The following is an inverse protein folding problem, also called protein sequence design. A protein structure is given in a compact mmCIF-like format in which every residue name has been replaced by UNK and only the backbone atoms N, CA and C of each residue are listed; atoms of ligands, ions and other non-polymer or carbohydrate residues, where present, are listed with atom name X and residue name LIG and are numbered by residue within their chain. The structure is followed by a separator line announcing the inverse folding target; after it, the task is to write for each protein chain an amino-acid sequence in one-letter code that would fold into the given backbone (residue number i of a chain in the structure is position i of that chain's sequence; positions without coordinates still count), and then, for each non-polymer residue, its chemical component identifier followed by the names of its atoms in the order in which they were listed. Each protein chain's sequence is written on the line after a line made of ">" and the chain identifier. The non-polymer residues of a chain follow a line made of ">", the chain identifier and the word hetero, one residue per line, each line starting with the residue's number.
data_IF_729801847746
#
_entry.id   IF_729801847746
#
_cell.length_a   1.000
_cell.length_b   1.000
_cell.length_c   1.000
_cell.angle_alpha   90.00
_cell.angle_beta   90.00
_cell.angle_gamma   90.00
#
_symmetry.space_group_name_H-M   'P 1'
#
loop_
_entity.id
_entity.type
_entity.pdbx_description
1 polymer ?
#
# COMPACT_ATOMS: atom_id res chain seq x y z
N UNK A 1 -4.83 -26.08 -15.85
CA UNK A 1 -3.21 -25.17 -14.96
C UNK A 1 -3.74 -23.73 -14.59
N UNK A 2 -3.07 -23.47 -13.95
CA UNK A 2 -3.62 -21.95 -13.82
C UNK A 2 -2.19 -21.43 -14.39
N UNK A 3 -2.73 -20.24 -15.40
CA UNK A 3 -1.27 -19.60 -16.32
C UNK A 3 -0.05 -18.41 -14.82
N UNK A 4 0.58 -18.63 -14.77
CA UNK A 4 1.41 -17.64 -13.59
C UNK A 4 0.89 -16.47 -13.70
N UNK A 5 0.60 -15.80 -15.02
CA UNK A 5 -0.06 -14.55 -14.99
C UNK A 5 -1.10 -14.24 -14.26
N UNK A 6 -2.14 -15.08 -13.86
CA UNK A 6 -3.43 -15.25 -13.21
C UNK A 6 -2.92 -15.35 -11.55
N UNK A 7 -2.05 -15.59 -11.25
CA UNK A 7 -1.27 -15.79 -9.96
C UNK A 7 -1.00 -14.16 -9.57
N UNK A 8 -0.02 -13.93 -10.59
CA UNK A 8 0.74 -12.61 -10.40
C UNK A 8 -0.73 -11.01 -10.77
N UNK A 9 -0.93 -11.33 -11.54
CA UNK A 9 -2.83 -10.33 -11.48
C UNK A 9 -3.36 -10.64 -10.00
N UNK A 10 -3.76 -11.35 -9.27
CA UNK A 10 -4.35 -11.76 -8.16
C UNK A 10 -3.68 -10.49 -7.24
N UNK A 11 -2.29 -11.44 -6.99
CA UNK A 11 -1.32 -10.79 -6.06
C UNK A 11 -1.53 -9.05 -6.33
N UNK A 12 -1.30 -8.54 -6.97
CA UNK A 12 -1.33 -7.33 -7.07
C UNK A 12 -2.16 -6.94 -7.35
N UNK A 13 -3.41 -6.91 -7.85
CA UNK A 13 -4.53 -6.53 -7.48
C UNK A 13 -4.63 -6.24 -5.94
N UNK A 14 -4.68 -7.65 -4.90
CA UNK A 14 -5.08 -7.73 -3.10
C UNK A 14 -3.90 -6.36 -2.93
N UNK A 15 -2.64 -6.25 -3.19
CA UNK A 15 -1.74 -5.91 -2.48
C UNK A 15 -2.21 -4.10 -3.21
N UNK A 16 -3.03 -3.80 -3.95
CA UNK A 16 -3.08 -2.21 -5.09
C UNK A 16 -4.21 -2.05 -3.77
N UNK A 17 -5.11 -2.87 -3.80
CA UNK A 17 -6.12 -2.13 -2.73
C UNK A 17 -6.29 -2.01 -1.33
N UNK A 18 -5.45 -2.90 -0.81
CA UNK A 18 -4.71 -2.57 0.56
C UNK A 18 -4.57 -1.09 0.53
N UNK A 19 -3.44 -0.92 -0.04
CA UNK A 19 -2.77 -0.02 -0.41
C UNK A 19 -3.30 1.33 -0.60
N UNK A 20 -4.75 1.06 -1.13
CA UNK A 20 -5.37 2.39 -1.31
C UNK A 20 -6.52 2.55 0.02
N UNK A 21 -6.81 1.56 0.35
CA UNK A 21 -7.34 1.77 2.20
C UNK A 21 -6.20 2.42 2.67
N UNK A 22 -5.12 1.59 2.99
CA UNK A 22 -4.00 2.16 3.98
C UNK A 22 -3.32 4.00 3.71
N UNK A 23 -3.72 4.08 2.13
CA UNK A 23 -3.36 5.61 2.04
C UNK A 23 -4.71 6.63 2.64
N UNK A 24 -5.86 6.02 2.63
CA UNK A 24 -7.14 7.03 2.92
C UNK A 24 -6.95 6.94 4.63
N UNK A 25 -7.18 6.10 4.89
CA UNK A 25 -6.49 6.06 6.60
C UNK A 25 -5.47 6.91 6.81
N UNK A 26 -4.33 6.61 6.25
CA UNK A 26 -2.99 7.18 6.42
C UNK A 26 -3.07 9.21 6.75
N UNK A 27 -4.08 9.43 5.58
CA UNK A 27 -4.53 10.91 5.03
C UNK A 27 -5.25 11.51 6.57
N UNK A 28 -6.38 10.66 6.69
CA UNK A 28 -7.31 10.70 7.73
C UNK A 28 -6.36 10.85 9.13
N UNK A 29 -5.56 10.14 9.74
CA UNK A 29 -4.50 9.91 10.41
C UNK A 29 -3.82 10.55 11.18
N UNK A 30 -3.04 11.18 9.90
CA UNK A 30 -2.05 12.46 9.52
C UNK A 30 -2.62 13.67 9.41
N UNK A 31 -3.80 13.94 9.25
CA UNK A 31 -4.36 15.35 9.61
C UNK A 31 -4.81 15.29 10.64
N UNK A 32 -5.40 14.49 11.06
CA UNK A 32 -6.09 14.50 12.51
C UNK A 32 -4.53 14.34 13.34
N UNK A 33 -3.61 14.28 13.45
CA UNK A 33 -2.53 14.11 14.11
C UNK A 33 -1.96 15.65 13.99
N UNK A 34 -1.83 16.24 13.00
CA UNK A 34 -2.03 17.52 13.02
C UNK A 34 -2.62 18.93 13.06
N UNK A 35 -3.63 18.19 13.57
CA UNK A 35 -4.43 18.85 13.98
C UNK A 35 -4.50 19.00 15.30
N UNK A 36 -4.25 17.67 16.03
CA UNK A 36 -3.90 17.70 17.36
C UNK A 36 -2.74 18.61 18.22
N UNK A 37 -1.57 18.17 17.35
CA UNK A 37 -0.29 18.92 17.67
C UNK A 37 -0.36 20.35 17.36
N UNK A 38 -0.96 21.30 16.73
CA UNK A 38 -1.02 22.35 16.24
C UNK A 38 -2.23 23.37 17.43
N UNK A 39 -3.10 22.74 17.86
CA UNK A 39 -4.16 22.88 19.14
C UNK A 39 -3.55 22.74 20.19
N UNK A 40 -2.14 21.92 20.45
CA UNK A 40 -1.51 21.86 21.50
C UNK A 40 -0.88 23.18 21.88
N UNK A 41 0.21 23.30 20.58
CA UNK A 41 1.35 24.04 20.51
C UNK A 41 0.69 25.34 20.66
N UNK A 42 -0.03 26.08 19.55
CA UNK A 42 -0.56 27.38 19.21
C UNK A 42 -1.87 27.44 19.40
N UNK A 43 -2.49 26.64 20.21
CA UNK A 43 -4.16 26.77 20.76
C UNK A 43 -5.28 27.17 19.28
N UNK A 44 -4.53 27.02 17.28
CA UNK A 44 -5.31 27.24 16.45
C UNK A 44 -5.35 25.97 15.72
N UNK A 45 -6.72 26.00 14.81
CA UNK A 45 -6.59 24.93 13.83
C UNK A 45 -6.03 25.27 13.01
N UNK A 46 -4.98 24.70 12.23
CA UNK A 46 -4.64 24.78 10.70
C UNK A 46 -5.12 24.31 9.43
N UNK A 47 -4.90 25.30 8.64
CA UNK A 47 -5.62 24.83 7.14
C UNK A 47 -4.69 23.71 6.30
N UNK A 48 -5.59 22.60 6.07
CA UNK A 48 -5.16 21.09 5.36
C UNK A 48 -4.76 21.29 4.15
N UNK A 49 -3.91 21.23 4.33
CA UNK A 49 -2.96 20.92 2.76
C UNK A 49 -3.70 19.68 1.93
N UNK A 50 -4.88 20.09 0.77
CA UNK A 50 -5.26 18.73 0.02
C UNK A 50 -5.00 18.39 -1.17
N UNK A 51 -3.60 18.81 -1.19
CA UNK A 51 -2.34 18.77 -1.86
C UNK A 51 -1.34 17.25 -1.26
N UNK A 52 -1.75 17.55 0.24
CA UNK A 52 -0.94 15.64 0.31
C UNK A 52 -2.19 14.62 0.44
N UNK A 53 -3.66 14.79 0.37
CA UNK A 53 -3.92 13.39 -0.03
C UNK A 53 -3.54 12.85 -2.12
N UNK A 54 -3.50 13.41 -3.02
CA UNK A 54 -3.18 12.99 -4.16
C UNK A 54 -1.30 11.98 -4.00
N UNK A 55 -0.74 12.77 -3.08
CA UNK A 55 0.19 12.67 -2.47
C UNK A 55 0.35 11.16 -1.73
N UNK A 56 -0.71 11.21 -1.07
CA UNK A 56 -0.96 9.79 -0.19
C UNK A 56 -0.51 8.78 -1.22
N UNK A 57 -1.83 9.14 -2.46
CA UNK A 57 -2.22 7.65 -3.46
C UNK A 57 -1.16 7.39 -4.15
N UNK A 58 -0.25 8.47 -4.90
CA UNK A 58 0.67 8.26 -5.33
C UNK A 58 1.67 7.17 -4.62
N UNK A 59 2.23 7.84 -3.61
CA UNK A 59 3.31 6.74 -2.90
C UNK A 59 2.37 5.33 -2.24
N UNK A 60 1.93 5.58 -1.66
CA UNK A 60 0.79 3.65 -1.57
C UNK A 60 0.88 3.17 -2.57
N UNK A 61 0.59 3.52 -4.10
CA UNK A 61 0.71 2.81 -5.42
C UNK A 61 2.14 2.31 -5.59
N UNK A 62 3.11 3.32 -5.41
CA UNK A 62 4.51 2.99 -5.28
C UNK A 62 5.15 1.93 -4.13
N UNK A 63 4.32 1.92 -3.15
CA UNK A 63 4.70 0.76 -2.09
C UNK A 63 3.89 -0.60 -2.40
N UNK A 64 2.88 -0.41 -2.67
CA UNK A 64 2.04 -1.30 -3.35
C UNK A 64 2.85 -2.39 -4.22
N UNK A 65 3.40 -1.93 -5.59
CA UNK A 65 4.14 -2.13 -6.46
C UNK A 65 5.33 -3.11 -6.40
N UNK A 66 5.61 -2.24 -5.23
CA UNK A 66 7.50 -2.54 -4.93
C UNK A 66 7.47 -3.73 -3.91
N UNK A 67 6.43 -3.29 -2.98
CA UNK A 67 6.27 -4.48 -2.01
C UNK A 67 5.46 -6.09 -2.87
N UNK A 68 4.88 -5.74 -3.56
CA UNK A 68 4.51 -7.14 -4.36
C UNK A 68 6.01 -7.08 -5.46
N UNK A 69 6.64 -6.55 -5.41
CA UNK A 69 7.60 -7.07 -6.56
C UNK A 69 8.64 -8.12 -5.75
N UNK A 70 8.55 -7.58 -4.49
CA UNK A 70 9.61 -8.35 -3.52
C UNK A 70 9.16 -10.29 -3.46
N UNK A 71 7.58 -10.15 -3.28
CA UNK A 71 7.54 -11.82 -3.03
C UNK A 71 7.29 -12.64 -4.28
N UNK A 72 7.26 -11.53 -5.64
CA UNK A 72 6.83 -11.89 -6.88
C UNK A 72 8.15 -12.83 -6.92
N UNK A 73 9.49 -12.07 -7.09
CA UNK A 73 10.26 -12.83 -7.24
C UNK A 73 10.59 -13.96 -6.51
N UNK A 74 10.34 -13.94 -5.37
CA UNK A 74 10.44 -15.20 -4.71
C UNK A 74 9.78 -16.40 -5.62
N UNK A 75 8.68 -15.98 -5.68
CA UNK A 75 7.71 -17.48 -5.93
C UNK A 75 8.03 -17.37 -7.36
N UNK A 76 8.61 -16.64 -8.10
CA UNK A 76 9.36 -16.96 -9.53
C UNK A 76 10.81 -18.01 -9.15
N UNK A 77 10.94 -18.16 -8.20
CA UNK A 77 11.48 -19.00 -8.04
C UNK A 77 11.72 -20.46 -7.55
N UNK A 78 10.18 -20.32 -6.74
CA UNK A 78 9.55 -21.53 -6.10
C UNK A 78 9.30 -22.17 -7.55
N UNK A 79 9.61 -22.85 -8.59
CA UNK A 79 8.86 -23.44 -9.90
C UNK A 79 7.59 -24.04 -9.45
N UNK A 80 6.60 -24.23 -10.26
CA UNK A 80 5.48 -24.80 -9.83
C UNK A 80 5.30 -26.11 -9.43
N UNK A 81 6.38 -26.87 -9.41
CA UNK A 81 6.65 -28.39 -9.18
C UNK A 81 6.80 -28.30 -7.79
N UNK A 82 7.77 -27.29 -6.90
CA UNK A 82 7.85 -27.61 -5.51
C UNK A 82 6.29 -27.53 -4.81
N UNK A 83 5.73 -26.67 -4.98
CA UNK A 83 4.46 -26.13 -4.44
C UNK A 83 3.74 -27.43 -4.38
N UNK A 84 3.48 -28.07 -5.63
CA UNK A 84 2.62 -29.44 -5.61
C UNK A 84 3.30 -30.79 -5.01
N UNK A 85 4.86 -30.62 -4.60
CA UNK A 85 6.04 -31.57 -4.21
C UNK A 85 5.42 -31.07 -2.27
N UNK A 86 5.62 -30.47 -1.87
CA UNK A 86 5.27 -30.36 -0.56
C UNK A 86 6.73 -29.94 0.20
N UNK A 87 7.73 -30.01 -0.19
CA UNK A 87 9.01 -29.51 0.04
C UNK A 87 9.90 -28.40 -0.33
#
# INVERSE_FOLDING_TARGET
>A
GANTFQIYLIFASENLIVALFAALFGFIFGTALSQIISLSIFGYFIDIAFIALPLSFIFAGLIALLGCLLPIKNITQLSAAGVLYGR
#
